data_IF_472813383613
#
_entry.id   IF_472813383613
#
_cell.length_a   1.000
_cell.length_b   1.000
_cell.length_c   1.000
_cell.angle_alpha   90.00
_cell.angle_beta   90.00
_cell.angle_gamma   90.00
#
_symmetry.space_group_name_H-M   'P 1'
#
loop_
_entity.id
_entity.type
_entity.pdbx_description
1 polymer ?
#
# COMPACT_ATOMS: atom_id res chain seq x y z
N UNK A 1 -31.47 21.35 24.23
CA UNK A 1 -30.70 20.91 22.81
C UNK A 1 -30.17 20.04 23.52
N UNK A 2 -30.01 18.55 22.98
CA UNK A 2 -28.55 17.30 23.38
C UNK A 2 -27.83 17.50 22.87
N UNK A 3 -26.45 18.17 23.45
CA UNK A 3 -25.28 17.58 22.60
C UNK A 3 -24.92 16.00 22.15
N UNK A 4 -24.93 15.98 20.54
CA UNK A 4 -24.12 14.80 20.25
C UNK A 4 -22.63 14.52 21.08
N UNK A 5 -22.38 14.16 22.07
CA UNK A 5 -21.03 14.04 22.33
C UNK A 5 -20.39 13.30 21.58
N UNK A 6 -20.15 13.02 20.29
CA UNK A 6 -19.61 12.18 19.49
C UNK A 6 -18.12 12.27 19.62
N UNK A 7 -17.78 11.64 20.18
CA UNK A 7 -15.79 12.43 19.83
C UNK A 7 -14.92 11.35 19.02
N UNK A 8 -13.94 11.97 18.63
CA UNK A 8 -12.91 11.14 18.08
C UNK A 8 -12.76 9.76 18.59
N UNK A 9 -12.30 9.68 19.68
CA UNK A 9 -11.49 8.73 20.37
C UNK A 9 -12.77 7.43 20.65
N UNK A 10 -14.73 7.57 20.92
CA UNK A 10 -15.47 7.03 20.54
C UNK A 10 -15.33 6.29 19.32
N UNK A 11 -15.37 7.34 18.48
CA UNK A 11 -15.66 6.90 17.02
C UNK A 11 -14.68 5.69 16.20
N UNK A 12 -13.36 5.86 16.97
CA UNK A 12 -12.06 4.91 16.82
C UNK A 12 -12.11 3.81 17.68
N UNK A 13 -12.43 3.97 18.83
CA UNK A 13 -12.63 2.75 20.08
C UNK A 13 -13.55 1.95 19.33
N UNK A 14 -15.26 2.46 18.63
CA UNK A 14 -16.14 1.63 17.98
C UNK A 14 -15.51 0.78 16.78
N UNK A 15 -14.66 1.76 15.71
CA UNK A 15 -14.06 0.85 14.68
C UNK A 15 -13.05 -0.01 15.08
N UNK A 16 -11.73 0.32 15.72
CA UNK A 16 -11.46 -0.92 16.54
C UNK A 16 -11.92 -1.88 16.73
N UNK A 17 -12.90 -1.65 17.89
CA UNK A 17 -13.95 -2.68 18.54
C UNK A 17 -14.49 -3.87 17.57
N UNK A 18 -15.16 -3.40 16.29
CA UNK A 18 -16.29 -3.67 15.22
C UNK A 18 -15.14 -4.27 14.36
N UNK A 19 -13.86 -3.66 14.10
CA UNK A 19 -12.56 -4.15 12.99
C UNK A 19 -11.95 -6.18 13.85
N UNK A 20 -12.31 -5.84 15.16
CA UNK A 20 -11.64 -7.11 15.25
C UNK A 20 -12.43 -8.17 15.58
N UNK A 21 -13.81 -7.79 16.06
CA UNK A 21 -15.66 -8.72 15.71
C UNK A 21 -15.75 -8.95 14.46
N UNK A 22 -15.16 -8.29 13.17
CA UNK A 22 -15.70 -8.17 12.15
C UNK A 22 -16.00 -9.69 10.92
N UNK A 23 -16.68 -10.81 10.93
CA UNK A 23 -16.68 -11.78 10.09
C UNK A 23 -16.04 -11.19 8.65
N UNK A 24 -14.60 -11.67 8.33
CA UNK A 24 -13.78 -11.54 7.43
C UNK A 24 -13.61 -12.87 6.82
N UNK A 25 -13.90 -12.94 5.20
CA UNK A 25 -13.72 -14.32 4.72
C UNK A 25 -12.43 -14.66 4.72
N UNK A 26 -12.15 -16.33 5.24
CA UNK A 26 -11.34 -17.00 5.36
C UNK A 26 -11.14 -17.08 3.97
N UNK A 27 -9.87 -16.42 3.06
CA UNK A 27 -9.67 -16.65 1.56
C UNK A 27 -9.97 -15.57 0.92
N UNK A 28 -9.95 -14.71 1.16
CA UNK A 28 -9.81 -13.55 0.13
C UNK A 28 -8.23 -12.22 0.04
N UNK A 29 -7.60 -11.67 -0.46
CA UNK A 29 -6.80 -11.17 -0.36
C UNK A 29 -6.92 -10.26 0.75
N UNK A 30 -6.10 -9.85 1.94
CA UNK A 30 -6.24 -9.15 2.60
C UNK A 30 -6.70 -7.84 2.60
N UNK A 31 -7.60 -6.78 2.52
CA UNK A 31 -7.82 -5.76 2.41
C UNK A 31 -6.74 -4.80 3.42
N UNK A 32 -6.15 -3.57 2.96
CA UNK A 32 -5.62 -3.14 4.47
C UNK A 32 -6.40 -2.54 5.93
N UNK A 33 -5.98 -2.96 6.71
CA UNK A 33 -6.69 -2.67 8.02
C UNK A 33 -7.16 -1.57 8.13
N UNK A 34 -6.35 -0.53 7.48
CA UNK A 34 -7.08 0.82 7.52
C UNK A 34 -8.25 1.23 6.52
N UNK A 35 -8.64 0.52 5.73
CA UNK A 35 -9.84 0.20 5.12
C UNK A 35 -11.00 -0.21 6.27
N UNK A 36 -10.68 -1.56 6.95
CA UNK A 36 -11.99 -1.64 7.73
C UNK A 36 -12.05 -0.95 8.80
N UNK A 37 -10.88 -0.09 9.91
CA UNK A 37 -11.42 1.03 10.53
C UNK A 37 -11.80 2.01 10.01
N UNK A 38 -11.86 2.40 9.02
CA UNK A 38 -12.13 3.63 7.99
C UNK A 38 -14.17 3.07 7.69
N UNK A 39 -14.19 1.82 7.59
CA UNK A 39 -15.30 1.77 7.43
C UNK A 39 -16.33 1.80 8.24
N UNK A 40 -15.47 1.69 9.83
CA UNK A 40 -16.86 1.40 10.63
C UNK A 40 -16.58 2.57 11.54
N UNK A 41 -15.60 3.34 11.47
CA UNK A 41 -15.57 5.14 11.38
C UNK A 41 -16.67 6.04 10.75
N UNK A 42 -16.96 5.06 9.62
CA UNK A 42 -17.97 6.14 8.73
C UNK A 42 -19.40 5.03 8.70
N UNK A 43 -19.29 3.79 9.73
CA UNK A 43 -20.32 3.60 9.92
C UNK A 43 -21.11 4.30 10.89
N UNK A 44 -19.95 4.84 11.78
CA UNK A 44 -20.32 5.52 13.66
C UNK A 44 -20.95 6.56 13.07
N UNK A 45 -20.41 7.44 12.35
CA UNK A 45 -20.85 8.72 12.19
C UNK A 45 -22.16 8.99 11.27
N UNK A 46 -22.47 8.01 10.43
CA UNK A 46 -23.69 7.49 9.75
C UNK A 46 -24.78 7.42 10.20
N UNK A 47 -24.37 6.83 11.78
CA UNK A 47 -25.77 5.87 12.91
C UNK A 47 -26.29 7.65 12.84
N UNK A 48 -25.43 8.82 13.34
CA UNK A 48 -26.33 10.03 13.28
C UNK A 48 -27.65 10.46 12.54
N UNK A 49 -28.42 10.64 12.69
CA UNK A 49 -28.93 11.05 11.46
C UNK A 49 -28.71 12.37 10.91
N UNK A 50 -28.34 13.07 11.76
CA UNK A 50 -28.33 14.64 11.54
C UNK A 50 -26.73 14.39 10.11
N UNK A 51 -26.41 13.61 10.19
CA UNK A 51 -24.90 13.13 9.70
C UNK A 51 -25.34 12.37 8.60
N UNK A 52 -26.27 11.35 8.79
CA UNK A 52 -26.64 10.86 7.50
C UNK A 52 -27.58 11.47 6.44
N UNK A 53 -28.48 12.60 7.15
CA UNK A 53 -29.04 13.41 5.82
C UNK A 53 -27.98 14.07 5.11
N UNK A 54 -27.25 14.57 5.86
CA UNK A 54 -26.42 15.66 4.98
C UNK A 54 -25.50 14.81 4.36
N UNK A 55 -25.02 13.82 4.23
CA UNK A 55 -24.29 12.61 3.68
C UNK A 55 -25.29 12.73 2.33
N UNK A 56 -26.55 12.03 2.73
CA UNK A 56 -27.82 11.58 1.60
C UNK A 56 -27.38 12.96 0.35
N UNK A 57 -27.56 14.35 1.27
CA UNK A 57 -28.12 15.17 0.56
C UNK A 57 -26.83 15.83 -0.34
N UNK A 58 -25.55 15.63 -0.06
CA UNK A 58 -24.15 16.64 -0.18
C UNK A 58 -23.61 15.31 -1.03
N UNK A 59 -23.21 14.24 -0.75
CA UNK A 59 -22.62 12.98 -1.20
C UNK A 59 -23.45 12.50 -2.20
N UNK A 60 -24.48 11.96 -1.62
CA UNK A 60 -25.34 10.52 -2.49
C UNK A 60 -25.65 11.32 -3.47
N UNK A 61 -25.83 12.89 -3.23
CA UNK A 61 -26.94 14.17 -4.53
C UNK A 61 -28.66 13.46 -4.48
N UNK A 62 -28.92 13.15 -3.18
CA UNK A 62 -30.12 12.46 -3.23
C UNK A 62 -30.99 12.95 -2.11
N UNK A 63 -32.65 13.03 -2.42
CA UNK A 63 -33.64 13.72 -1.03
C UNK A 63 -34.07 12.54 -0.53
N UNK A 64 -33.91 11.24 -0.93
CA UNK A 64 -34.77 10.48 -0.24
C UNK A 64 -34.03 9.78 1.00
N UNK A 65 -34.70 9.42 2.24
CA UNK A 65 -34.28 9.50 3.18
C UNK A 65 -34.01 7.52 3.12
N UNK A 66 -33.35 7.28 4.27
CA UNK A 66 -32.53 5.57 4.27
C UNK A 66 -32.62 5.23 5.92
N UNK A 67 -32.74 4.05 6.52
CA UNK A 67 -32.50 3.32 7.56
C UNK A 67 -31.23 3.81 7.80
N UNK A 68 -30.85 2.61 8.91
CA UNK A 68 -29.24 2.74 9.36
C UNK A 68 -28.66 2.34 8.34
N UNK A 69 -27.46 3.50 7.78
CA UNK A 69 -26.15 2.82 6.95
C UNK A 69 -25.24 1.99 7.92
N UNK A 70 -25.41 0.66 7.58
CA UNK A 70 -24.38 -0.53 8.16
C UNK A 70 -23.76 -1.27 7.24
N UNK A 71 -22.92 -1.41 8.11
CA UNK A 71 -21.36 -2.38 8.02
C UNK A 71 -22.21 -3.45 7.06
N UNK A 72 -22.11 -3.88 6.26
CA UNK A 72 -23.03 -5.21 5.64
C UNK A 72 -22.09 -6.44 5.63
N UNK A 73 -22.43 -7.61 5.92
CA UNK A 73 -21.33 -8.31 6.28
C UNK A 73 -21.06 -9.25 4.62
N UNK A 74 -19.51 -9.24 4.41
CA UNK A 74 -19.10 -9.11 3.11
C UNK A 74 -19.30 -10.74 2.60
N UNK A 75 -19.87 -11.16 2.43
CA UNK A 75 -20.21 -12.87 1.52
C UNK A 75 -19.76 -12.49 0.36
N UNK A 76 -19.76 -11.54 -0.50
CA UNK A 76 -19.16 -11.98 -2.05
C UNK A 76 -17.50 -10.37 -2.13
N UNK A 77 -16.68 -11.12 -3.18
CA UNK A 77 -15.67 -10.00 -3.19
C UNK A 77 -16.02 -8.39 -3.49
N UNK A 78 -17.45 -8.22 -4.47
CA UNK A 78 -17.77 -7.69 -4.63
C UNK A 78 -18.59 -6.74 -4.25
N UNK A 79 -18.99 -7.03 -2.92
CA UNK A 79 -20.32 -6.36 -2.29
C UNK A 79 -19.06 -4.88 -1.76
N UNK A 80 -20.47 -3.87 -1.44
CA UNK A 80 -20.16 -2.80 -0.89
C UNK A 80 -19.55 -3.10 0.73
N UNK A 81 -19.06 -2.10 1.01
CA UNK A 81 -18.09 -1.88 2.46
C UNK A 81 -19.73 -1.47 3.43
N UNK A 82 -20.65 -0.45 2.95
CA UNK A 82 -21.47 -0.04 3.71
C UNK A 82 -22.91 -0.25 3.09
N UNK A 83 -23.97 -0.45 3.46
CA UNK A 83 -25.00 -0.65 2.55
C UNK A 83 -26.32 -0.02 3.60
N UNK A 84 -27.87 0.51 2.53
CA UNK A 84 -28.63 0.86 3.49
C UNK A 84 -29.94 0.83 2.52
N UNK A 85 -31.11 0.78 2.66
CA UNK A 85 -32.35 0.88 2.14
C UNK A 85 -32.65 2.14 1.58
N UNK A 86 -32.75 2.81 0.59
CA UNK A 86 -33.62 4.19 0.36
C UNK A 86 -34.64 4.10 -0.01
N UNK A 87 -35.45 2.53 -0.68
CA UNK A 87 -37.20 2.51 -0.64
C UNK A 87 -37.44 1.28 0.07
N UNK A 88 -38.18 1.33 0.57
CA UNK A 88 -38.68 0.02 1.12
C UNK A 88 -39.06 -1.17 -0.36
N UNK A 89 -39.03 -2.67 -0.25
CA UNK A 89 -39.42 -3.00 -1.42
C UNK A 89 -40.99 -3.63 -1.04
N UNK A 90 -41.54 -2.63 -2.03
CA UNK A 90 -43.01 -3.04 -1.99
C UNK A 90 -43.64 -3.96 -2.68
N UNK A 91 -43.51 -5.11 -2.98
CA UNK A 91 -44.34 -6.24 -3.27
C UNK A 91 -43.29 -6.77 -4.33
N UNK A 92 -43.77 -8.27 -4.95
CA UNK A 92 -43.18 -8.73 -6.17
C UNK A 92 -42.29 -8.51 -7.10
N UNK A 93 -43.08 -7.06 -7.52
CA UNK A 93 -42.38 -6.10 -9.18
C UNK A 93 -41.16 -4.97 -8.60
N UNK A 94 -41.11 -4.71 -7.19
CA UNK A 94 -39.83 -3.73 -6.62
C UNK A 94 -38.88 -3.83 -6.40
N UNK A 95 -37.96 -4.35 -6.91
CA UNK A 95 -36.63 -3.90 -6.43
C UNK A 95 -36.50 -3.02 -5.66
N UNK A 96 -36.69 -2.88 -4.94
CA UNK A 96 -36.63 -1.56 -3.75
C UNK A 96 -35.25 -0.63 -3.88
N UNK A 97 -35.08 0.42 -3.60
CA UNK A 97 -33.72 0.72 -3.72
C UNK A 97 -32.43 0.90 -2.50
N UNK A 98 -31.48 1.01 -2.88
CA UNK A 98 -30.10 0.70 -2.43
C UNK A 98 -29.13 1.03 -2.07
N UNK A 99 -28.59 2.08 -1.20
CA UNK A 99 -27.33 2.69 -1.17
C UNK A 99 -26.33 1.63 -0.91
N UNK A 100 -25.39 1.58 -1.49
CA UNK A 100 -23.90 1.12 -1.36
C UNK A 100 -22.41 2.17 -1.54
N UNK A 101 -22.12 1.93 -0.39
CA UNK A 101 -21.07 2.33 -0.02
C UNK A 101 -19.49 1.67 -0.45
N UNK A 102 -18.61 2.03 -0.93
CA UNK A 102 -17.50 1.46 -1.43
C UNK A 102 -16.30 2.40 -1.45
N UNK A 103 -15.17 1.92 -0.26
CA UNK A 103 -14.36 1.89 0.37
C UNK A 103 -12.85 1.80 -0.82
N UNK A 104 -11.97 2.59 -0.81
CA UNK A 104 -10.56 2.42 -1.04
C UNK A 104 -10.08 3.61 -0.82
N UNK A 105 -8.62 2.89 -0.07
CA UNK A 105 -7.61 3.57 0.99
C UNK A 105 -6.19 2.94 -0.27
N UNK A 106 -6.20 1.75 -1.19
CA UNK A 106 -5.55 1.76 -1.41
C UNK A 106 -5.54 1.01 -3.52
N UNK A 107 -5.32 2.13 -4.17
CA UNK A 107 -6.15 2.09 -6.30
C UNK A 107 -6.92 2.62 -6.05
N UNK A 108 -7.14 2.84 -7.47
CA UNK A 108 -8.29 3.17 -8.54
C UNK A 108 -9.63 2.54 -8.29
N UNK A 109 -10.90 3.05 -8.28
CA UNK A 109 -11.72 2.45 -8.53
C UNK A 109 -11.70 2.19 -10.22
N UNK A 110 -10.77 0.96 -10.69
CA UNK A 110 -11.45 0.86 -12.66
C UNK A 110 -12.77 0.39 -12.67
N UNK A 111 -14.06 0.75 -14.22
CA UNK A 111 -15.19 1.20 -14.17
C UNK A 111 -15.18 -0.72 -14.34
N UNK A 112 -14.93 -1.67 -14.73
CA UNK A 112 -15.85 -2.56 -14.60
C UNK A 112 -15.20 -3.19 -12.78
N UNK A 113 -15.13 -2.96 -12.01
CA UNK A 113 -14.97 -3.08 -10.71
C UNK A 113 -16.22 -1.93 -10.20
N UNK A 114 -16.72 -1.14 -10.49
CA UNK A 114 -17.46 -0.52 -10.26
C UNK A 114 -18.81 -0.72 -10.41
N UNK A 115 -18.62 -1.54 -11.95
CA UNK A 115 -19.91 -2.45 -12.59
C UNK A 115 -20.41 -3.23 -11.42
N UNK A 116 -19.62 -4.04 -11.02
CA UNK A 116 -19.74 -5.62 -10.45
C UNK A 116 -20.16 -4.71 -9.23
N UNK A 117 -19.34 -3.85 -8.74
CA UNK A 117 -20.12 -3.62 -7.39
C UNK A 117 -21.77 -2.89 -7.29
N UNK A 118 -21.81 -2.25 -8.82
CA UNK A 118 -23.24 -1.61 -8.85
C UNK A 118 -24.14 -3.08 -8.74
N UNK A 119 -23.74 -3.76 -9.27
CA UNK A 119 -24.66 -4.77 -10.01
C UNK A 119 -24.92 -5.56 -8.81
N UNK A 120 -23.99 -5.62 -7.82
CA UNK A 120 -24.71 -6.49 -6.63
C UNK A 120 -25.25 -5.68 -5.70
N UNK A 121 -26.16 -4.49 -5.86
CA UNK A 121 -26.87 -3.85 -5.70
C UNK A 121 -28.38 -4.49 -5.63
N UNK A 122 -28.03 -4.85 -6.92
CA UNK A 122 -29.69 -5.21 -7.54
C UNK A 122 -29.44 -5.08 -8.99
N UNK A 123 -30.55 -5.27 -9.65
CA UNK A 123 -31.12 -4.42 -10.74
C UNK A 123 -32.11 -3.17 -11.34
N UNK A 124 -32.10 -2.60 -9.79
CA UNK A 124 -32.92 -1.50 -10.10
C UNK A 124 -32.12 -0.33 -10.28
N UNK A 125 -32.98 0.59 -11.02
CA UNK A 125 -31.96 1.59 -11.47
C UNK A 125 -31.66 2.45 -10.57
N UNK A 126 -32.53 2.80 -9.67
CA UNK A 126 -32.31 3.60 -8.41
C UNK A 126 -31.80 3.23 -7.36
N UNK A 127 -30.64 2.32 -7.71
CA UNK A 127 -29.66 2.11 -6.62
C UNK A 127 -28.45 2.87 -6.74
N UNK A 128 -27.69 3.25 -5.75
CA UNK A 128 -26.98 3.97 -5.37
C UNK A 128 -25.69 3.79 -5.20
N UNK A 129 -24.42 3.98 -5.87
CA UNK A 129 -23.56 3.19 -5.06
C UNK A 129 -22.34 4.67 -5.10
N UNK A 130 -21.62 4.95 -4.19
CA UNK A 130 -21.23 5.95 -3.16
C UNK A 130 -19.50 5.38 -3.91
N UNK A 131 -18.44 5.73 -4.55
CA UNK A 131 -16.85 4.93 -4.56
C UNK A 131 -16.27 5.88 -3.98
N UNK A 132 -15.24 5.79 -2.86
CA UNK A 132 -14.51 6.97 -1.78
C UNK A 132 -13.38 6.40 -2.20
N UNK A 133 -12.03 7.23 -2.60
CA UNK A 133 -11.30 7.24 -3.39
C UNK A 133 -9.93 7.71 -2.76
N UNK A 134 -8.81 7.83 -2.92
CA UNK A 134 -8.03 8.96 -2.59
C UNK A 134 -7.80 9.94 -3.55
N UNK A 135 -7.44 10.92 -3.56
CA UNK A 135 -7.39 12.17 -4.53
C UNK A 135 -6.49 11.49 -5.91
N UNK A 136 -5.23 10.76 -5.40
CA UNK A 136 -4.20 10.76 -6.35
C UNK A 136 -4.45 9.23 -7.14
N UNK A 137 -5.75 8.33 -6.89
CA UNK A 137 -6.08 7.62 -7.20
C UNK A 137 -7.25 8.15 -8.52
N UNK A 138 -7.96 8.80 -8.15
CA UNK A 138 -9.25 9.83 -9.05
C UNK A 138 -8.64 9.99 -10.61
N UNK A 139 -7.62 10.36 -10.81
CA UNK A 139 -6.62 10.34 -12.08
C UNK A 139 -6.41 9.02 -12.89
N UNK A 140 -6.44 7.76 -12.38
CA UNK A 140 -5.96 6.62 -13.34
C UNK A 140 -7.33 6.20 -13.41
N UNK A 141 -8.61 6.74 -13.55
CA UNK A 141 -10.14 6.54 -13.75
C UNK A 141 -9.71 6.22 -15.53
N UNK A 142 -9.74 5.10 -15.93
CA UNK A 142 -9.57 5.23 -17.52
C UNK A 142 -11.49 4.54 -17.59
N UNK A 143 -12.28 4.88 -18.50
CA UNK A 143 -12.92 4.81 -18.55
C UNK A 143 -14.34 5.39 -18.26
N UNK A 144 -15.66 5.42 -18.62
CA UNK A 144 -17.06 6.07 -18.31
C UNK A 144 -17.80 5.20 -16.79
N UNK A 145 -17.44 6.37 -16.22
CA UNK A 145 -18.14 6.03 -14.51
C UNK A 145 -19.80 5.29 -14.84
N UNK A 146 -20.40 4.30 -14.03
CA UNK A 146 -21.50 3.64 -14.81
C UNK A 146 -22.36 4.57 -13.84
N UNK A 147 -23.96 4.52 -14.64
CA UNK A 147 -24.99 4.59 -14.12
C UNK A 147 -25.09 4.96 -12.32
N UNK A 148 -25.51 5.43 -11.78
CA UNK A 148 -25.99 4.99 -10.64
C UNK A 148 -24.47 5.43 -9.82
N UNK A 149 -23.17 5.62 -9.85
CA UNK A 149 -22.32 5.67 -9.51
C UNK A 149 -21.42 7.27 -9.03
N UNK A 150 -21.30 7.53 -7.74
CA UNK A 150 -20.75 8.47 -7.54
C UNK A 150 -19.40 8.37 -6.87
N UNK A 151 -18.51 8.78 -8.21
CA UNK A 151 -17.35 9.28 -7.81
C UNK A 151 -17.00 9.85 -6.56
N UNK A 152 -16.49 10.35 -5.24
CA UNK A 152 -15.56 11.27 -4.27
C UNK A 152 -14.22 10.78 -3.88
N UNK A 153 -13.58 11.48 -3.66
CA UNK A 153 -12.28 11.53 -3.13
C UNK A 153 -12.47 11.63 -1.84
N UNK A 154 -11.52 11.08 -0.34
CA UNK A 154 -11.70 11.24 0.78
C UNK A 154 -11.15 12.74 0.97
N UNK A 155 -10.21 13.48 0.35
CA UNK A 155 -10.20 15.01 -0.04
C UNK A 155 -11.68 15.79 0.14
N UNK A 156 -12.46 15.09 -0.74
CA UNK A 156 -13.61 16.41 -0.84
C UNK A 156 -14.80 15.85 0.16
N UNK A 157 -14.83 14.25 0.22
CA UNK A 157 -15.77 14.03 1.12
C UNK A 157 -16.06 15.00 2.67
N UNK A 158 -14.03 14.94 2.76
CA UNK A 158 -14.43 15.85 3.91
C UNK A 158 -14.64 17.06 4.07
N UNK A 159 -14.23 17.67 2.95
CA UNK A 159 -14.70 19.09 2.34
C UNK A 159 -16.18 19.79 2.56
N UNK A 160 -16.51 18.48 1.93
CA UNK A 160 -18.22 18.35 1.63
C UNK A 160 -19.17 18.63 3.54
N UNK A 161 -18.10 17.59 4.03
CA UNK A 161 -18.87 17.19 5.12
C UNK A 161 -18.53 17.88 6.16
N UNK A 162 -17.49 18.31 6.66
CA UNK A 162 -17.30 19.27 7.29
C UNK A 162 -18.46 21.26 7.19
N UNK A 163 -18.49 21.18 6.01
CA UNK A 163 -19.25 22.45 6.14
C UNK A 163 -21.04 22.13 5.55
N UNK A 164 -21.27 20.52 5.76
CA UNK A 164 -22.85 19.85 5.88
C UNK A 164 -23.03 19.65 6.81
N UNK A 165 -22.17 19.27 8.30
CA UNK A 165 -22.51 18.63 9.12
C UNK A 165 -21.39 19.56 10.18
N UNK A 166 -21.38 20.67 10.53
CA UNK A 166 -20.27 20.84 11.17
C UNK A 166 -20.19 20.55 12.84
N UNK A 167 -21.47 19.96 13.30
CA UNK A 167 -21.54 19.13 14.61
C UNK A 167 -20.57 18.29 15.09
N UNK A 168 -19.98 17.21 13.36
CA UNK A 168 -19.24 16.73 13.44
C UNK A 168 -18.51 16.74 12.59
N UNK A 169 -17.88 18.00 12.74
CA UNK A 169 -16.33 18.00 11.53
C UNK A 169 -15.61 17.42 12.05
N UNK A 170 -14.75 17.29 13.31
CA UNK A 170 -13.71 17.03 13.45
C UNK A 170 -13.27 15.15 13.27
N UNK A 171 -14.84 14.54 13.61
CA UNK A 171 -14.98 12.91 12.83
C UNK A 171 -14.32 13.36 11.22
N UNK A 172 -15.39 14.00 10.49
CA UNK A 172 -15.43 13.94 9.19
C UNK A 172 -14.19 14.68 9.07
N UNK A 173 -13.41 15.20 9.20
CA UNK A 173 -11.87 15.55 9.73
C UNK A 173 -10.74 14.41 9.46
N UNK A 174 -11.07 13.75 10.58
CA UNK A 174 -10.49 12.69 11.06
C UNK A 174 -10.59 11.40 9.95
N UNK A 175 -11.47 11.56 9.21
CA UNK A 175 -12.02 9.92 8.35
C UNK A 175 -11.60 10.88 6.90
N UNK A 176 -11.30 11.81 6.97
CA UNK A 176 -10.66 12.22 5.17
C UNK A 176 -9.15 12.07 5.39
N UNK A 177 -8.45 12.59 6.48
CA UNK A 177 -7.43 12.70 6.68
C UNK A 177 -6.96 10.92 6.54
N UNK A 178 -7.46 10.06 7.76
CA UNK A 178 -7.22 8.53 7.64
C UNK A 178 -7.50 7.82 6.13
N UNK A 179 -8.40 8.40 5.54
CA UNK A 179 -9.13 7.83 4.21
C UNK A 179 -7.85 8.43 3.28
N UNK A 180 -7.30 9.58 3.24
CA UNK A 180 -6.41 10.42 2.51
C UNK A 180 -4.92 9.37 2.21
N UNK A 181 -4.49 9.07 3.10
CA UNK A 181 -2.94 8.90 3.77
C UNK A 181 -3.31 7.38 4.57
N UNK A 182 -4.16 7.01 4.58
CA UNK A 182 -4.27 5.40 4.89
C UNK A 182 -3.30 4.22 3.70
N UNK A 183 -3.15 4.26 2.61
CA UNK A 183 -1.93 3.73 1.83
C UNK A 183 -1.03 4.69 1.41
N UNK A 184 -0.78 5.80 1.76
CA UNK A 184 0.81 5.83 2.31
C UNK A 184 1.45 5.70 2.86
N UNK A 185 2.52 4.71 2.62
CA UNK A 185 3.27 4.21 3.61
C UNK A 185 4.12 5.84 4.54
N UNK A 186 3.41 6.17 5.06
CA UNK A 186 3.87 6.68 5.49
C UNK A 186 4.64 5.96 6.68
N UNK A 187 5.67 5.62 7.19
CA UNK A 187 5.93 4.84 8.28
C UNK A 187 5.33 5.67 9.61
N UNK A 188 4.08 4.85 10.20
CA UNK A 188 3.59 5.45 11.29
C UNK A 188 3.83 4.88 12.64
N UNK A 189 4.59 3.96 12.60
CA UNK A 189 6.06 4.10 13.92
C UNK A 189 6.51 4.94 14.18
N UNK A 190 7.03 5.25 14.97
CA UNK A 190 7.97 6.53 15.88
C UNK A 190 9.20 5.64 15.22
N UNK A 191 9.65 6.35 14.02
CA UNK A 191 10.94 5.65 13.39
C UNK A 191 11.84 6.69 13.37
N UNK A 192 12.82 6.85 14.44
CA UNK A 192 14.13 7.26 14.46
C UNK A 192 14.94 7.26 13.09
N UNK A 193 14.38 8.11 12.01
CA UNK A 193 15.55 7.59 10.51
C UNK A 193 16.91 8.13 11.05
N UNK A 194 17.22 9.23 12.23
CA UNK A 194 18.30 8.70 12.50
C UNK A 194 19.11 7.73 12.75
N UNK A 195 18.74 7.36 13.66
CA UNK A 195 19.02 6.12 14.27
C UNK A 195 19.08 5.07 13.48
N UNK A 196 18.64 4.61 12.52
CA UNK A 196 18.25 3.47 11.58
C UNK A 196 19.61 4.04 10.57
N UNK A 197 19.13 4.94 9.42
CA UNK A 197 19.56 5.09 8.28
C UNK A 197 21.16 5.38 8.73
N UNK A 198 21.74 5.89 9.81
CA UNK A 198 23.29 6.77 9.93
C UNK A 198 24.31 5.46 10.71
N UNK A 199 23.70 4.39 11.18
CA UNK A 199 24.55 2.79 12.00
C UNK A 199 25.15 2.23 10.95
N UNK A 200 25.98 1.87 10.73
CA UNK A 200 26.97 0.70 9.72
C UNK A 200 26.15 -0.62 10.56
N UNK A 201 26.41 -0.76 11.58
CA UNK A 201 25.06 -2.27 12.02
C UNK A 201 24.32 -2.27 11.35
N UNK A 202 23.26 -1.58 11.47
CA UNK A 202 21.99 -2.06 10.74
C UNK A 202 22.56 -1.96 9.63
N UNK A 203 23.06 -1.15 8.84
CA UNK A 203 23.23 -0.98 7.23
C UNK A 203 23.92 -2.65 7.07
N UNK A 204 25.01 -2.86 7.49
CA UNK A 204 25.68 -4.31 7.06
C UNK A 204 24.22 -5.67 7.11
N UNK A 205 23.83 -5.48 8.26
CA UNK A 205 22.67 -6.53 8.58
C UNK A 205 21.81 -5.95 7.38
N UNK A 206 20.86 -5.44 6.97
CA UNK A 206 20.31 -4.78 5.83
C UNK A 206 20.88 -5.51 4.98
N UNK A 207 21.96 -5.33 4.16
CA UNK A 207 22.41 -5.60 3.27
C UNK A 207 22.67 -7.39 3.38
N UNK A 208 22.90 -7.90 4.79
CA UNK A 208 23.15 -9.60 4.84
C UNK A 208 21.64 -9.67 4.08
N UNK A 209 20.51 -9.31 4.66
CA UNK A 209 19.22 -9.78 4.11
C UNK A 209 19.29 -9.80 2.30
N UNK A 210 19.15 -9.28 2.57
CA UNK A 210 19.41 -8.40 1.16
C UNK A 210 20.28 -9.20 -0.18
N UNK A 211 21.86 -9.94 0.30
CA UNK A 211 22.08 -10.80 -0.12
C UNK A 211 21.60 -12.86 0.10
N UNK A 212 20.82 -12.26 0.94
CA UNK A 212 19.42 -13.99 0.71
C UNK A 212 18.87 -13.68 -0.12
N UNK A 213 18.39 -12.53 -0.50
CA UNK A 213 17.28 -12.49 -1.30
C UNK A 213 18.39 -12.46 -3.04
N UNK A 214 19.43 -11.94 -2.92
CA UNK A 214 20.28 -12.14 -4.24
C UNK A 214 20.01 -13.42 -4.29
N UNK A 215 20.65 -14.63 -3.25
CA UNK A 215 20.85 -15.93 -3.46
C UNK A 215 20.21 -16.74 -3.96
N UNK A 216 18.93 -16.64 -3.30
CA UNK A 216 17.41 -17.73 -3.44
C UNK A 216 17.24 -16.69 -4.51
N UNK A 217 17.32 -15.66 -5.06
CA UNK A 217 16.56 -15.35 -6.37
C UNK A 217 17.35 -15.78 -7.59
N UNK A 218 19.08 -15.79 -7.32
CA UNK A 218 19.69 -16.77 -8.52
C UNK A 218 19.36 -17.94 -8.49
N UNK A 219 19.59 -18.85 -6.90
CA UNK A 219 19.35 -20.54 -7.10
C UNK A 219 17.89 -20.39 -7.26
N UNK A 220 16.72 -20.41 -7.44
CA UNK A 220 15.42 -20.20 -7.74
C UNK A 220 15.38 -20.15 -8.57
N UNK A 221 15.35 -18.85 -9.45
CA UNK A 221 14.44 -18.17 -10.50
C UNK A 221 15.79 -17.73 -11.58
N UNK A 222 17.32 -18.08 -11.26
CA UNK A 222 17.68 -17.31 -12.54
C UNK A 222 17.99 -16.17 -12.37
N UNK A 223 17.71 -15.39 -11.59
CA UNK A 223 17.35 -13.72 -12.03
C UNK A 223 17.68 -12.73 -10.95
N UNK A 224 18.03 -11.74 -10.70
CA UNK A 224 18.73 -10.86 -9.98
C UNK A 224 17.14 -9.90 -9.27
N UNK A 225 17.01 -9.47 -7.81
CA UNK A 225 15.45 -9.09 -7.90
C UNK A 225 15.53 -7.68 -8.37
N UNK A 226 14.29 -7.09 -8.27
CA UNK A 226 14.33 -5.64 -9.11
C UNK A 226 13.23 -5.13 -8.57
N UNK A 227 12.35 -3.55 -8.40
CA UNK A 227 11.53 -3.13 -8.08
C UNK A 227 10.79 -3.46 -9.01
N UNK A 228 9.68 -3.75 -8.68
CA UNK A 228 8.66 -4.05 -9.32
C UNK A 228 7.95 -2.33 -9.76
N UNK A 229 8.12 -2.26 -11.57
CA UNK A 229 7.56 -1.23 -12.12
C UNK A 229 6.19 -1.61 -12.59
N UNK A 230 5.25 -2.16 -12.08
CA UNK A 230 3.86 -2.31 -12.86
C UNK A 230 3.22 -0.95 -12.62
N UNK A 231 2.34 -0.90 -13.50
CA UNK A 231 1.40 0.74 -13.81
C UNK A 231 0.21 0.27 -12.57
N UNK A 232 -0.07 1.23 -12.04
CA UNK A 232 -1.08 0.97 -10.47
C UNK A 232 -0.78 0.44 -9.55
N UNK A 233 0.65 0.18 -9.48
CA UNK A 233 0.81 -0.52 -7.98
C UNK A 233 1.01 0.74 -6.97
N UNK A 234 0.84 0.51 -5.79
CA UNK A 234 0.65 1.15 -4.89
C UNK A 234 1.66 1.16 -3.43
N UNK A 235 2.45 0.42 -3.47
CA UNK A 235 3.77 0.13 -2.23
C UNK A 235 4.58 -0.08 -3.57
N UNK A 236 5.57 0.09 -2.89
CA UNK A 236 7.36 -0.80 -3.03
C UNK A 236 7.07 -2.09 -2.82
N UNK A 237 7.43 -2.60 -3.86
CA UNK A 237 7.87 -4.02 -3.80
C UNK A 237 9.41 -4.57 -4.75
N UNK A 238 10.22 -4.92 -4.42
CA UNK A 238 11.76 -5.93 -4.77
C UNK A 238 11.32 -7.63 -4.72
N UNK A 239 11.56 -7.78 -5.78
CA UNK A 239 10.87 -9.10 -5.76
C UNK A 239 11.72 -9.75 -7.56
N UNK A 240 11.55 -10.78 -7.28
CA UNK A 240 11.87 -11.79 -8.46
C UNK A 240 10.63 -12.78 -8.82
N UNK A 241 10.28 -12.75 -10.10
CA UNK A 241 9.76 -14.25 -10.66
C UNK A 241 8.39 -13.80 -10.13
N UNK A 242 7.70 -12.18 -9.66
CA UNK A 242 6.30 -12.24 -9.98
C UNK A 242 5.16 -11.82 -10.66
N UNK A 243 5.09 -12.74 -11.99
CA UNK A 243 3.84 -12.20 -13.23
C UNK A 243 2.52 -12.95 -12.78
N UNK A 244 2.26 -12.81 -14.10
CA UNK A 244 0.69 -13.51 -14.17
C UNK A 244 0.24 -14.68 -13.82
N UNK A 245 1.18 -15.57 -13.51
CA UNK A 245 0.88 -16.64 -12.98
C UNK A 245 2.26 -17.28 -12.28
N UNK A 246 3.07 -17.14 -12.32
CA UNK A 246 4.66 -17.15 -11.60
C UNK A 246 4.34 -16.89 -10.32
N UNK A 247 5.04 -17.77 -9.47
CA UNK A 247 5.56 -17.87 -8.08
C UNK A 247 6.83 -16.90 -8.26
N UNK A 248 7.53 -16.41 -7.18
CA UNK A 248 8.54 -16.00 -6.76
C UNK A 248 9.04 -14.96 -5.56
N UNK A 249 10.09 -14.56 -5.21
CA UNK A 249 10.63 -14.35 -4.44
C UNK A 249 10.28 -12.68 -4.24
N UNK A 250 10.37 -12.40 -2.78
CA UNK A 250 10.51 -10.94 -2.16
C UNK A 250 11.20 -10.77 -1.49
N UNK A 251 11.36 -9.42 -1.34
CA UNK A 251 11.86 -8.66 0.14
C UNK A 251 10.56 -8.19 1.07
N UNK A 252 10.01 -8.27 2.05
CA UNK A 252 8.74 -7.75 2.46
C UNK A 252 8.93 -7.77 4.28
N UNK A 253 8.35 -7.17 4.59
CA UNK A 253 7.69 -7.33 6.56
C UNK A 253 8.68 -8.55 6.95
N UNK A 254 9.05 -8.12 8.26
CA UNK A 254 9.73 -9.01 8.64
C UNK A 254 8.84 -10.32 9.38
N UNK A 255 8.81 -11.20 8.94
CA UNK A 255 7.94 -12.57 9.33
C UNK A 255 8.67 -13.59 9.86
N UNK A 256 8.44 -14.08 11.08
CA UNK A 256 9.10 -15.51 11.43
C UNK A 256 10.50 -15.18 11.59
N UNK A 257 11.36 -14.29 12.05
CA UNK A 257 12.55 -13.68 12.03
C UNK A 257 13.28 -13.66 10.31
N UNK A 258 12.82 -13.41 9.70
CA UNK A 258 13.44 -13.14 7.91
C UNK A 258 12.23 -12.35 7.20
N UNK A 259 12.92 -11.23 6.43
CA UNK A 259 12.07 -10.39 5.61
C UNK A 259 12.17 -10.97 3.79
N UNK A 260 12.25 -12.27 3.72
CA UNK A 260 12.82 -12.86 2.43
C UNK A 260 11.76 -14.01 2.17
N UNK A 261 10.70 -13.65 1.28
CA UNK A 261 9.01 -14.51 1.63
C UNK A 261 9.34 -15.37 -0.29
N UNK A 262 9.04 -16.49 -0.08
CA UNK A 262 7.91 -16.87 -1.43
C UNK A 262 6.65 -16.20 -1.62
N UNK A 263 6.38 -15.78 -2.42
CA UNK A 263 5.25 -15.29 -3.13
C UNK A 263 4.71 -16.11 -4.42
N UNK A 264 2.92 -16.00 -4.21
CA UNK A 264 2.17 -16.50 -4.80
C UNK A 264 1.11 -15.64 -5.32
N UNK A 265 1.03 -14.75 -6.62
CA UNK A 265 -0.51 -14.21 -6.77
C UNK A 265 -1.43 -14.77 -6.39
N UNK A 266 -2.13 -14.39 -5.40
CA UNK A 266 -3.45 -14.53 -4.93
C UNK A 266 -3.33 -15.81 -3.23
N UNK A 267 -2.38 -15.17 -2.70
CA UNK A 267 -1.87 -16.09 -1.55
C UNK A 267 -0.77 -15.23 -0.79
N UNK A 268 -0.88 -15.72 0.35
CA UNK A 268 0.08 -14.74 1.93
C UNK A 268 1.55 -14.77 1.21
N UNK A 269 2.43 -14.31 1.50
CA UNK A 269 3.39 -14.64 1.48
C UNK A 269 3.75 -15.32 2.63
N UNK A 270 5.11 -16.19 1.87
CA UNK A 270 5.64 -17.17 2.83
C UNK A 270 7.07 -17.37 3.33
N UNK A 271 7.38 -17.19 4.48
CA UNK A 271 8.39 -17.08 4.92
C UNK A 271 9.72 -18.01 4.31
N UNK A 272 10.70 -17.61 4.07
CA UNK A 272 11.41 -18.32 3.33
C UNK A 272 12.71 -19.59 4.48
N UNK A 273 12.28 -19.15 5.72
CA UNK A 273 12.98 -19.54 6.74
C UNK A 273 14.33 -19.16 6.67
N UNK A 274 14.87 -18.42 5.83
CA UNK A 274 17.02 -17.81 5.99
C UNK A 274 16.54 -16.60 6.33
N UNK A 275 17.47 -16.30 7.41
CA UNK A 275 17.75 -15.06 8.34
C UNK A 275 19.31 -15.00 8.78
N UNK A 276 19.75 -14.00 9.41
CA UNK A 276 20.94 -13.24 9.23
C UNK A 276 22.16 -14.80 9.40
N UNK A 277 22.59 -14.82 8.35
CA UNK A 277 23.83 -15.94 7.82
C UNK A 277 25.12 -15.14 8.98
N UNK A 278 25.83 -15.82 10.15
CA UNK A 278 26.83 -15.68 10.63
C UNK A 278 27.86 -16.50 10.94
N UNK A 279 27.60 -17.49 10.38
CA UNK A 279 28.88 -18.17 10.35
C UNK A 279 28.86 -19.28 8.98
N UNK A 280 29.94 -20.13 8.64
CA UNK A 280 30.28 -21.03 7.57
C UNK A 280 29.20 -22.19 7.73
N UNK A 281 28.44 -22.61 8.74
CA UNK A 281 27.50 -23.15 8.85
C UNK A 281 26.17 -22.84 8.64
N UNK A 282 25.58 -21.94 8.93
CA UNK A 282 24.34 -21.36 8.18
C UNK A 282 24.40 -21.11 6.67
N UNK A 283 25.53 -20.68 6.02
CA UNK A 283 25.62 -20.51 4.78
C UNK A 283 25.57 -21.71 3.86
N UNK A 284 26.37 -22.91 4.70
CA UNK A 284 26.31 -24.64 4.11
C UNK A 284 24.50 -25.06 4.07
N UNK A 285 24.09 -24.87 5.48
CA UNK A 285 22.59 -24.82 5.72
C UNK A 285 21.72 -24.40 5.28
N UNK A 286 21.80 -23.06 4.70
CA UNK A 286 20.81 -21.90 3.57
C UNK A 286 21.06 -22.32 2.31
N UNK A 287 22.40 -23.04 1.89
CA UNK A 287 22.48 -23.16 0.47
C UNK A 287 21.81 -24.89 -0.22
N UNK A 288 21.88 -25.71 1.07
CA UNK A 288 21.16 -26.85 1.06
C UNK A 288 19.69 -26.74 1.19
N UNK A 289 19.23 -25.50 1.89
CA UNK A 289 17.66 -25.40 1.90
C UNK A 289 17.53 -25.09 0.32
N UNK A 290 17.97 -24.22 0.04
CA UNK A 290 17.67 -23.39 -1.39
C UNK A 290 17.93 -24.84 -2.64
N UNK A 291 18.92 -25.28 -2.58
CA UNK A 291 19.15 -26.39 -3.52
C UNK A 291 17.84 -27.42 -3.50
N UNK A 292 17.66 -27.55 -2.12
CA UNK A 292 16.36 -28.63 -1.81
C UNK A 292 14.95 -28.38 -2.39
N UNK A 293 14.71 -26.78 -2.23
CA UNK A 293 13.94 -26.12 -3.13
C UNK A 293 13.88 -25.94 -4.50
N UNK A 294 15.23 -25.36 -5.07
CA UNK A 294 15.90 -25.80 -6.39
C UNK A 294 15.04 -27.17 -7.57
N UNK A 295 15.23 -28.32 -6.21
CA UNK A 295 14.96 -29.89 -6.81
C UNK A 295 13.61 -30.39 -6.66
N UNK A 296 13.12 -29.21 -6.17
CA UNK A 296 11.89 -29.68 -5.21
C UNK A 296 10.54 -28.37 -6.27
N UNK A 297 10.75 -28.69 -7.98
CA UNK A 297 10.02 -27.60 -8.40
C UNK A 297 8.27 -27.84 -8.25
N UNK A 298 7.85 -28.16 -7.36
CA UNK A 298 6.45 -28.27 -7.00
C UNK A 298 5.68 -27.66 -6.66
N UNK A 299 6.79 -26.29 -5.96
CA UNK A 299 6.49 -25.34 -5.16
C UNK A 299 6.38 -23.93 -6.17
N UNK A 300 6.90 -24.96 -7.17
CA UNK A 300 6.68 -23.49 -8.75
C UNK A 300 5.52 -23.24 -9.49
N UNK A 301 4.76 -24.98 -9.66
CA UNK A 301 4.04 -25.68 -9.98
C UNK A 301 2.39 -24.83 -9.73
N UNK A 302 1.25 -24.69 -10.33
CA UNK A 302 -0.10 -24.55 -9.59
C UNK A 302 -0.58 -25.28 -8.85
N UNK A 303 -0.89 -25.12 -8.16
CA UNK A 303 -1.98 -25.67 -6.73
C UNK A 303 -1.16 -26.64 -5.84
N UNK A 304 0.03 -26.34 -5.69
CA UNK A 304 0.45 -26.67 -4.63
C UNK A 304 1.33 -25.54 -3.48
N UNK A 305 0.80 -25.58 -2.08
CA UNK A 305 1.40 -24.55 -1.54
C UNK A 305 2.73 -24.66 -1.39
N UNK A 306 3.50 -23.21 -0.79
CA UNK A 306 4.95 -23.28 -0.40
C UNK A 306 4.64 -23.86 0.52
N UNK A 307 6.45 -24.47 0.79
CA UNK A 307 6.44 -24.85 2.30
C UNK A 307 6.07 -23.90 3.42
N UNK A 308 5.60 -24.24 4.23
CA UNK A 308 5.72 -23.11 5.68
C UNK A 308 6.30 -24.33 6.64
N UNK A 309 5.95 -23.50 7.82
CA UNK A 309 6.68 -23.78 8.94
C UNK A 309 8.08 -23.92 8.83
N UNK A 310 8.90 -23.51 8.04
CA UNK A 310 10.37 -23.94 8.34
C UNK A 310 10.86 -23.32 9.42
N UNK A 311 11.68 -24.29 9.65
CA UNK A 311 12.35 -23.81 10.98
C UNK A 311 14.06 -22.66 10.34
N UNK A 312 13.77 -21.73 11.54
CA UNK A 312 14.69 -20.93 10.87
C UNK A 312 16.08 -21.02 10.85
N UNK A 313 16.72 -20.96 9.66
CA UNK A 313 18.58 -20.77 10.08
C UNK A 313 19.04 -19.32 9.78
N UNK A 314 20.26 -19.65 10.70
CA UNK A 314 20.99 -18.60 10.92
C UNK A 314 20.04 -17.35 12.21
N UNK A 315 20.51 -16.45 12.16
CA UNK A 315 20.04 -15.37 13.67
C UNK A 315 18.56 -14.53 13.53
N UNK A 316 17.69 -14.30 13.54
CA UNK A 316 16.68 -13.41 13.35
C UNK A 316 16.52 -12.06 13.00
N UNK A 317 16.22 -11.39 11.70
CA UNK A 317 16.43 -10.08 11.92
C UNK A 317 16.10 -9.26 13.12
N UNK A 318 16.66 -8.22 13.14
CA UNK A 318 16.53 -7.39 14.42
C UNK A 318 15.16 -6.70 13.86
N UNK A 319 14.68 -6.13 14.78
CA UNK A 319 13.74 -4.88 15.09
C UNK A 319 14.05 -3.66 14.24
N UNK A 320 15.49 -3.33 14.15
CA UNK A 320 15.73 -1.94 13.50
C UNK A 320 15.78 -2.52 12.19
N UNK A 321 16.04 -3.74 11.45
CA UNK A 321 15.69 -3.90 9.82
C UNK A 321 14.60 -3.61 9.33
N UNK A 322 13.87 -4.21 10.68
CA UNK A 322 12.22 -3.67 10.13
C UNK A 322 11.70 -1.99 9.48
N UNK A 323 11.91 -1.66 10.54
CA UNK A 323 12.23 -0.03 11.08
C UNK A 323 12.72 0.53 9.34
N UNK A 324 13.53 0.60 9.25
CA UNK A 324 15.11 1.00 7.99
C UNK A 324 13.99 0.23 7.15
N UNK A 325 13.76 -1.21 6.65
CA UNK A 325 12.59 -1.24 5.45
C UNK A 325 11.74 -0.29 5.33
N UNK A 326 10.82 0.00 6.28
CA UNK A 326 9.04 1.11 6.06
C UNK A 326 10.05 1.86 5.56
N UNK A 327 11.01 2.58 6.22
CA UNK A 327 11.32 4.10 5.66
C UNK A 327 11.91 4.03 4.64
N UNK A 328 12.71 3.06 4.28
CA UNK A 328 13.42 3.20 2.85
C UNK A 328 12.05 2.64 1.56
N UNK A 329 10.98 1.96 2.08
CA UNK A 329 10.35 1.67 1.07
C UNK A 329 9.25 2.66 1.18
N UNK A 330 9.06 3.70 2.21
CA UNK A 330 8.57 5.17 2.08
C UNK A 330 8.94 5.78 1.05
N UNK A 331 10.31 5.65 0.62
CA UNK A 331 10.98 6.47 -0.09
C UNK A 331 11.17 5.52 -1.69
N UNK A 332 11.32 4.73 -1.44
CA UNK A 332 10.80 4.09 -2.78
C UNK A 332 9.53 4.17 -2.95
N UNK A 333 8.45 4.85 -2.60
CA UNK A 333 6.82 3.77 -2.90
C UNK A 333 6.35 5.02 -4.32
N UNK A 334 6.06 3.76 -5.07
CA UNK A 334 6.05 4.51 -6.42
C UNK A 334 4.95 5.96 -6.44
N UNK A 335 3.87 5.45 -5.54
CA UNK A 335 3.12 6.42 -5.59
C UNK A 335 3.58 7.55 -4.98
N UNK A 336 4.15 8.10 -3.59
CA UNK A 336 5.18 8.96 -3.05
C UNK A 336 5.76 9.90 -4.53
N UNK A 337 6.36 9.17 -5.20
CA UNK A 337 7.32 9.55 -6.30
C UNK A 337 6.27 10.01 -7.29
N UNK A 338 5.03 9.69 -7.71
CA UNK A 338 4.56 9.90 -9.10
C UNK A 338 3.61 11.21 -8.61
N UNK A 339 3.06 11.47 -6.68
CA UNK A 339 2.87 12.37 -6.72
C UNK A 339 3.70 13.95 -6.72
N UNK A 340 4.93 13.61 -6.78
CA UNK A 340 6.18 14.45 -7.08
C UNK A 340 6.54 14.14 -8.22
N UNK A 341 5.89 13.87 -9.41
CA UNK A 341 5.61 13.92 -10.61
C UNK A 341 7.11 12.80 -11.42
N UNK A 342 7.43 11.64 -10.36
CA UNK A 342 8.37 10.70 -11.09
C UNK A 342 7.67 9.11 -11.54
N UNK A 343 8.21 9.14 -12.62
CA UNK A 343 7.41 7.43 -12.85
C UNK A 343 8.80 6.50 -12.54
N UNK A 344 8.66 5.25 -12.10
CA UNK A 344 9.61 4.49 -12.59
C UNK A 344 10.20 3.90 -14.07
N UNK A 345 11.18 3.53 -14.35
CA UNK A 345 11.89 3.67 -15.49
C UNK A 345 11.28 2.13 -15.57
N UNK A 346 11.13 1.47 -16.88
CA UNK A 346 11.28 0.44 -17.28
C UNK A 346 12.08 -0.70 -16.83
N UNK A 347 11.62 -1.70 -16.24
CA UNK A 347 12.46 -3.27 -15.62
C UNK A 347 13.21 -3.37 -16.53
N UNK A 348 13.47 -3.40 -17.80
CA UNK A 348 14.60 -3.74 -18.46
C UNK A 348 15.41 -3.56 -18.36
N UNK A 349 15.84 -2.12 -17.54
CA UNK A 349 16.91 -0.94 -17.68
C UNK A 349 16.96 -0.99 -16.07
N UNK A 350 16.73 -1.86 -15.53
CA UNK A 350 17.22 -1.07 -13.70
C UNK A 350 18.36 -2.52 -13.24
N UNK A 351 19.73 -2.15 -12.35
CA UNK A 351 19.46 -2.65 -11.18
C UNK A 351 18.97 -2.25 -10.48
N UNK A 352 18.22 -2.86 -9.98
CA UNK A 352 17.73 -2.67 -8.42
C UNK A 352 18.45 -3.38 -7.31
N UNK A 353 18.74 -4.42 -7.68
CA UNK A 353 19.66 -4.85 -6.51
C UNK A 353 21.27 -5.00 -7.21
N UNK A 354 22.15 -4.35 -6.86
CA UNK A 354 23.61 -4.94 -7.27
C UNK A 354 24.32 -5.41 -6.20
N UNK A 355 25.61 -5.60 -6.07
CA UNK A 355 26.58 -5.92 -5.46
C UNK A 355 26.84 -4.91 -4.18
N UNK A 356 26.34 -3.30 -4.87
CA UNK A 356 26.88 -2.56 -3.92
C UNK A 356 26.21 -1.53 -3.70
N UNK A 357 24.56 -1.81 -4.22
CA UNK A 357 24.00 -0.56 -4.23
C UNK A 357 21.96 -1.55 -4.06
N UNK A 358 21.51 -0.94 -3.74
CA UNK A 358 19.99 -1.01 -4.02
C UNK A 358 19.35 0.47 -4.47
N UNK A 359 18.68 0.24 -5.50
CA UNK A 359 18.14 2.05 -5.99
C UNK A 359 16.88 1.52 -7.24
N UNK A 360 16.19 2.56 -7.35
CA UNK A 360 15.15 2.51 -8.32
C UNK A 360 15.27 3.26 -9.36
N UNK A 361 15.58 3.47 -10.69
CA UNK A 361 15.64 4.25 -11.85
C UNK A 361 14.11 4.88 -12.16
N UNK A 362 14.57 5.88 -12.41
CA UNK A 362 13.00 7.58 -12.17
C UNK A 362 12.84 8.13 -13.67
N UNK A 363 12.18 8.34 -14.17
CA UNK A 363 11.81 9.72 -15.50
C UNK A 363 10.78 10.37 -14.95
N UNK A 364 11.18 11.98 -15.07
CA UNK A 364 10.37 12.79 -14.76
C UNK A 364 9.16 12.57 -15.70
N UNK A 365 8.06 13.19 -15.23
CA UNK A 365 6.90 13.35 -15.74
C UNK A 365 6.87 14.63 -16.80
N UNK A 366 6.32 13.93 -18.23
CA UNK A 366 6.13 14.86 -19.06
C UNK A 366 7.61 16.13 -19.18
N UNK A 367 8.96 15.18 -18.72
CA UNK A 367 10.14 15.48 -19.71
C UNK A 367 10.54 14.73 -20.74
N UNK A 368 10.63 15.01 -21.82
CA UNK A 368 10.35 14.36 -23.45
C UNK A 368 12.59 14.45 -23.28
N UNK A 369 13.44 14.85 -22.40
CA UNK A 369 14.79 14.80 -22.30
C UNK A 369 15.17 13.45 -22.39
N UNK A 370 14.48 12.23 -21.60
CA UNK A 370 14.93 11.43 -21.63
C UNK A 370 15.77 11.21 -20.49
N UNK A 371 15.96 12.31 -19.93
CA UNK A 371 17.02 11.98 -18.70
C UNK A 371 16.78 11.39 -17.38
N UNK A 372 17.46 10.08 -16.80
CA UNK A 372 16.77 9.24 -15.46
C UNK A 372 17.94 9.89 -14.80
N UNK A 373 16.30 9.68 -13.44
CA UNK A 373 17.14 9.95 -12.37
C UNK A 373 17.20 8.31 -11.50
N UNK A 374 18.21 8.62 -10.24
CA UNK A 374 18.37 7.48 -9.38
C UNK A 374 17.83 7.97 -7.89
N UNK A 375 17.41 6.63 -6.96
CA UNK A 375 17.09 7.01 -5.73
C UNK A 375 17.57 5.83 -5.49
N UNK A 376 18.89 5.64 -4.37
CA UNK A 376 19.28 4.53 -4.05
C UNK A 376 20.08 4.87 -2.88
N UNK A 377 20.49 3.49 -1.97
CA UNK A 377 21.06 3.33 -1.04
C UNK A 377 22.26 2.41 -1.08
N UNK A 378 23.24 2.53 -0.48
CA UNK A 378 25.07 1.65 -0.59
C UNK A 378 25.62 2.36 -0.95
N UNK A 379 26.49 2.23 -2.35
CA UNK A 379 27.27 2.71 -3.42
C UNK A 379 29.08 1.73 -3.17
N UNK A 380 29.18 1.33 -2.12
CA UNK A 380 30.37 0.68 -1.79
C UNK A 380 30.32 -0.65 -1.52
N UNK A 381 31.11 -1.76 -1.43
CA UNK A 381 31.11 -3.22 -1.20
C UNK A 381 30.22 -3.27 0.19
N UNK A 382 31.40 -2.42 0.98
CA UNK A 382 30.62 -2.61 2.50
C UNK A 382 29.48 -1.00 3.10
N UNK A 383 28.40 -1.43 3.40
CA UNK A 383 27.35 -0.60 3.59
C UNK A 383 27.49 -0.04 4.83
N UNK A 384 28.38 1.63 5.08
CA UNK A 384 28.52 2.02 6.16
C UNK A 384 27.20 2.68 7.02
N UNK A 385 26.46 2.83 5.93
CA UNK A 385 25.13 3.57 6.09
C UNK A 385 23.94 3.41 5.13
N UNK A 386 22.19 3.64 5.24
CA UNK A 386 21.39 3.24 4.87
C UNK A 386 20.78 4.86 4.00
N UNK A 387 21.72 5.76 4.08
CA UNK A 387 21.95 7.52 3.94
C UNK A 387 20.88 6.80 2.16
N UNK A 388 20.02 7.73 2.01
CA UNK A 388 19.61 7.71 0.71
C UNK A 388 20.33 9.11 -0.03
N UNK A 389 20.37 8.34 -1.21
CA UNK A 389 21.39 9.17 -2.55
C UNK A 389 20.47 9.13 -3.71
N UNK A 390 20.38 10.71 -4.13
CA UNK A 390 19.56 11.13 -5.54
C UNK A 390 20.48 11.40 -6.52
N UNK A 391 20.13 10.85 -7.46
CA UNK A 391 21.49 11.13 -9.02
C UNK A 391 20.22 11.39 -9.89
N UNK A 392 21.26 12.70 -10.88
CA UNK A 392 20.66 12.61 -12.25
C UNK A 392 21.70 12.12 -13.12
N UNK A 393 21.40 10.98 -13.59
CA UNK A 393 22.94 10.55 -14.28
C UNK A 393 23.65 11.45 -15.34
N UNK A 394 24.22 11.46 -15.63
CA UNK A 394 24.84 11.60 -16.91
C UNK A 394 24.34 12.02 -18.21
N UNK A 395 23.93 13.15 -19.04
CA UNK A 395 23.00 13.43 -20.27
C UNK A 395 23.94 14.13 -21.05
N UNK A 396 23.07 14.31 -22.24
CA UNK A 396 24.02 15.24 -23.37
C UNK A 396 23.93 16.62 -22.64
N UNK A 397 25.04 17.39 -22.58
CA UNK A 397 25.23 18.86 -21.73
C UNK A 397 25.15 19.00 -20.60
N UNK A 398 24.88 18.07 -19.53
CA UNK A 398 24.54 17.93 -17.86
C UNK A 398 25.72 16.54 -17.42
N UNK A 399 26.59 16.76 -16.87
CA UNK A 399 27.35 16.27 -15.68
C UNK A 399 26.36 15.08 -15.02
N UNK A 400 26.86 14.18 -14.01
CA UNK A 400 26.16 13.33 -13.22
C UNK A 400 26.19 14.43 -12.16
N UNK A 401 25.09 14.61 -11.06
CA UNK A 401 24.46 15.03 -10.38
C UNK A 401 24.24 14.71 -8.84
N UNK A 402 24.72 13.93 -7.94
CA UNK A 402 24.31 13.00 -6.86
C UNK A 402 24.58 14.17 -5.62
N UNK A 403 22.88 13.98 -4.49
CA UNK A 403 23.09 14.47 -3.60
C UNK A 403 22.83 13.25 -2.54
N UNK A 404 23.35 13.26 -1.37
CA UNK A 404 23.20 12.51 -0.28
C UNK A 404 22.28 13.38 0.84
N UNK A 405 21.22 12.46 1.04
CA UNK A 405 20.07 13.19 2.03
C UNK A 405 19.89 12.16 2.99
N UNK A 406 20.69 13.28 4.06
CA UNK A 406 21.14 12.60 5.47
C UNK A 406 19.78 12.81 6.71
N UNK A 407 19.23 11.88 7.45
CA UNK A 407 18.51 12.37 8.42
C UNK A 407 19.13 13.13 9.29
N UNK A 408 17.77 14.67 10.04
CA UNK A 408 18.17 15.55 10.90
C UNK A 408 17.66 14.79 12.13
N UNK A 409 18.51 15.32 13.51
CA UNK A 409 17.77 15.11 14.51
C UNK A 409 16.13 15.48 14.99
N UNK A 410 15.70 14.45 15.37
CA UNK A 410 13.95 14.56 15.80
C UNK A 410 13.37 15.10 14.94
N UNK A 411 13.78 14.38 13.38
CA UNK A 411 12.74 14.98 11.78
C UNK A 411 11.90 13.48 12.07
N UNK A 412 10.88 13.95 11.69
CA UNK A 412 9.82 12.95 11.26
C UNK A 412 10.17 11.86 10.08
N UNK A 413 9.59 10.91 10.05
CA UNK A 413 9.58 9.98 9.16
C UNK A 413 9.38 10.79 7.54
N UNK A 414 8.17 10.92 7.76
CA UNK A 414 7.16 11.70 6.61
C UNK A 414 7.86 13.20 6.11
N UNK A 415 8.59 13.87 7.26
CA UNK A 415 9.10 15.33 7.14
C UNK A 415 10.82 14.74 5.77
N UNK A 416 11.27 13.70 6.65
CA UNK A 416 12.66 12.78 5.98
C UNK A 416 12.21 12.36 4.42
N UNK A 417 10.90 11.80 4.65
CA UNK A 417 10.61 11.10 3.41
C UNK A 417 10.58 12.44 2.12
N UNK A 418 10.09 13.42 2.66
CA UNK A 418 9.89 14.61 1.47
C UNK A 418 10.62 15.26 1.38
N UNK A 419 11.73 15.24 2.36
CA UNK A 419 13.41 15.78 1.78
C UNK A 419 14.23 14.75 0.94
N UNK A 420 14.06 13.89 0.96
CA UNK A 420 14.77 13.25 -0.31
C UNK A 420 13.76 13.25 -1.50
N UNK A 421 12.49 13.10 -1.58
CA UNK A 421 12.04 13.68 -2.50
C UNK A 421 12.06 15.21 -3.04
N UNK A 422 12.21 16.01 -2.28
CA UNK A 422 12.66 17.82 -2.45
C UNK A 422 13.86 17.34 -3.51
N UNK A 423 14.55 16.79 -2.77
CA UNK A 423 16.02 16.68 -3.41
C UNK A 423 16.54 15.67 -4.58
N UNK A 424 15.18 14.89 -4.93
CA UNK A 424 15.51 14.46 -6.39
C UNK A 424 14.65 15.40 -7.10
N UNK A 425 13.86 16.17 -7.09
CA UNK A 425 12.86 17.10 -7.64
C UNK A 425 13.99 18.40 -7.87
N UNK A 426 14.69 18.89 -7.38
CA UNK A 426 15.62 20.13 -7.33
C UNK A 426 17.08 19.54 -8.18
N UNK A 427 17.34 18.45 -8.52
CA UNK A 427 17.91 17.65 -9.68
C UNK A 427 17.11 18.32 -11.28
N UNK A 428 16.25 18.47 -11.32
CA UNK A 428 15.35 18.63 -12.67
C UNK A 428 15.45 19.94 -12.49
N UNK A 429 15.65 21.05 -11.97
CA UNK A 429 15.84 22.31 -12.16
C UNK A 429 16.97 22.74 -12.79
N UNK A 430 16.85 23.36 -13.91
CA UNK A 430 17.99 23.77 -14.85
C UNK A 430 19.52 24.51 -13.59
#
# INVERSE_FOLDING_TARGET
MARSYATVGQMLTYAVDRSVHAPGLSGSEPRPRAEMILRHMLEFVLMAPRSRSAFLRTVARTELTTGNITAAPRLRKHSPDLIAELLPSSGAADDGARLGIALSTDGAFHAPRLQKLRAALGASPHHLLIAISRRADDADREGEVPDGVVPISWRRLRGRMVKADPGHAPLWETIGEIGENSARPIAQFPVDAKKLLTKGRIAREFRAHLDVLHQASRTLLGSSPRFSTRRGQTSAHLQTGVGLHRTGIEFGEVEQGTPVHFMRTGQDPVPLGIGLLQDEADRAAAHERLEEFARRTSWRTEGKAAPGGLELIGAAASPEVEGARLLLWAIFNPMLLRDRGFDPAAARRQPALSATSMGLRLHQRGDDSGTTYRLWVGGDREWRHLIPKVTREASEGREEETYAVAPRKSQSTADFVWEVHRALRSLTIP
#
